data_IF_592133641358
#
_entry.id   IF_592133641358
#
_cell.length_a   1.000
_cell.length_b   1.000
_cell.length_c   1.000
_cell.angle_alpha   90.00
_cell.angle_beta   90.00
_cell.angle_gamma   90.00
#
_symmetry.space_group_name_H-M   'P 1'
#
loop_
_entity.id
_entity.type
_entity.pdbx_description
1 polymer ?
#
# COMPACT_ATOMS: atom_id res chain seq x y z
N UNK A 1 -28.67 -2.34 -21.22
CA UNK A 1 -28.59 -3.72 -21.29
C UNK A 1 -29.09 -4.80 -20.02
N UNK A 2 -29.51 -5.99 -20.18
CA UNK A 2 -29.98 -6.89 -18.89
C UNK A 2 -28.45 -7.72 -18.37
N UNK A 3 -28.21 -7.48 -17.28
CA UNK A 3 -27.38 -7.94 -16.98
C UNK A 3 -27.40 -9.63 -15.82
N UNK A 4 -26.30 -10.64 -15.77
CA UNK A 4 -26.55 -11.70 -14.76
C UNK A 4 -26.63 -11.10 -13.43
N UNK A 5 -27.55 -11.31 -12.38
CA UNK A 5 -27.91 -11.17 -11.56
C UNK A 5 -26.05 -11.80 -10.44
N UNK A 6 -25.77 -11.12 -9.68
CA UNK A 6 -24.98 -11.78 -9.19
C UNK A 6 -24.29 -12.42 -8.49
N UNK A 7 -25.48 -13.32 -7.80
CA UNK A 7 -26.06 -14.37 -6.64
C UNK A 7 -25.73 -15.87 -7.66
N UNK A 8 -26.13 -15.32 -9.04
CA UNK A 8 -25.75 -16.74 -10.41
C UNK A 8 -24.47 -15.98 -11.17
N UNK A 9 -23.71 -15.50 -10.68
CA UNK A 9 -22.02 -15.47 -11.70
C UNK A 9 -21.37 -16.42 -10.76
N UNK A 10 -21.21 -17.55 -11.51
CA UNK A 10 -20.19 -18.89 -11.52
C UNK A 10 -18.65 -18.75 -12.18
N UNK A 11 -17.93 -17.82 -11.12
CA UNK A 11 -16.86 -17.66 -11.87
C UNK A 11 -15.81 -18.47 -12.39
N UNK A 12 -16.32 -20.02 -12.02
CA UNK A 12 -15.23 -21.20 -12.81
C UNK A 12 -15.76 -20.91 -14.28
N UNK A 13 -16.48 -20.65 -14.68
CA UNK A 13 -17.21 -20.62 -16.02
C UNK A 13 -16.20 -19.42 -16.84
N UNK A 14 -15.35 -19.05 -15.92
CA UNK A 14 -15.05 -16.94 -16.70
C UNK A 14 -13.55 -17.96 -17.38
N UNK A 15 -13.67 -17.55 -18.92
CA UNK A 15 -12.98 -17.49 -20.08
C UNK A 15 -12.32 -16.56 -20.32
N UNK A 16 -11.60 -16.71 -21.31
CA UNK A 16 -10.64 -15.62 -22.00
C UNK A 16 -10.56 -16.37 -23.67
N UNK A 17 -10.93 -15.55 -24.12
CA UNK A 17 -11.03 -16.04 -25.92
C UNK A 17 -10.12 -15.04 -26.72
N UNK A 18 -9.01 -15.79 -27.52
CA UNK A 18 -8.02 -14.92 -28.04
C UNK A 18 -8.55 -14.39 -29.85
N UNK A 19 -8.14 -13.75 -30.71
CA UNK A 19 -7.62 -13.72 -31.88
C UNK A 19 -6.68 -12.95 -32.24
N UNK A 20 -6.15 -13.67 -32.79
CA UNK A 20 -4.28 -13.49 -33.68
C UNK A 20 -4.73 -13.24 -35.01
N UNK A 21 -3.73 -11.86 -35.72
CA UNK A 21 -3.71 -11.89 -37.10
C UNK A 21 -2.42 -11.24 -37.45
N UNK A 22 -1.94 -11.02 -38.66
CA UNK A 22 -1.01 -10.80 -39.20
C UNK A 22 -1.33 -8.77 -39.91
N UNK A 23 -0.67 -8.09 -38.75
CA UNK A 23 -0.92 -6.55 -39.41
C UNK A 23 -0.21 -6.45 -41.00
N UNK A 24 -0.54 -5.20 -41.48
CA UNK A 24 0.57 -4.79 -43.22
C UNK A 24 1.65 -4.43 -42.52
N UNK A 25 2.28 -4.24 -41.70
CA UNK A 25 3.94 -4.14 -41.32
C UNK A 25 4.26 -5.43 -40.82
N UNK A 26 3.61 -6.66 -40.93
CA UNK A 26 4.63 -7.94 -40.41
C UNK A 26 4.36 -7.97 -39.09
N UNK A 27 4.21 -7.10 -38.25
CA UNK A 27 3.49 -7.15 -36.84
C UNK A 27 2.74 -8.35 -36.02
N UNK A 28 2.24 -8.96 -35.62
CA UNK A 28 1.02 -9.62 -34.82
C UNK A 28 0.14 -8.91 -34.03
N UNK A 29 -1.01 -8.45 -34.25
CA UNK A 29 -2.28 -8.63 -34.07
C UNK A 29 -2.75 -9.10 -32.77
N UNK A 30 -3.60 -8.54 -31.62
CA UNK A 30 -4.41 -9.44 -30.84
C UNK A 30 -6.02 -8.92 -30.64
N UNK A 31 -6.83 -9.76 -30.35
CA UNK A 31 -8.43 -9.17 -29.35
C UNK A 31 -8.74 -9.74 -28.64
N UNK A 32 -9.09 -9.64 -27.28
CA UNK A 32 -9.50 -10.54 -27.12
C UNK A 32 -10.69 -10.65 -26.33
N UNK A 33 -11.69 -11.39 -26.03
CA UNK A 33 -13.37 -11.51 -25.03
C UNK A 33 -13.07 -12.25 -24.01
N UNK A 34 -13.89 -11.24 -23.06
CA UNK A 34 -14.08 -11.79 -21.77
C UNK A 34 -15.38 -12.06 -21.61
N UNK A 35 -15.58 -13.22 -20.85
CA UNK A 35 -17.03 -13.60 -20.14
C UNK A 35 -17.34 -14.68 -19.87
N UNK A 36 -18.50 -15.50 -19.10
CA UNK A 36 -18.55 -16.40 -18.72
C UNK A 36 -19.25 -17.72 -20.01
N UNK A 37 -18.84 -18.74 -19.93
CA UNK A 37 -18.86 -19.87 -20.79
C UNK A 37 -20.31 -20.15 -20.32
N UNK A 38 -20.89 -20.85 -21.61
CA UNK A 38 -22.42 -20.88 -22.28
C UNK A 38 -22.72 -21.95 -22.76
N UNK A 39 -21.68 -22.74 -22.93
CA UNK A 39 -21.52 -23.32 -23.69
C UNK A 39 -22.00 -23.07 -25.17
N UNK A 40 -21.64 -24.60 -26.28
CA UNK A 40 -21.70 -24.27 -27.53
C UNK A 40 -21.13 -22.85 -28.32
N UNK A 41 -20.05 -22.63 -28.04
CA UNK A 41 -19.22 -21.40 -28.48
C UNK A 41 -20.07 -20.20 -28.28
N UNK A 42 -20.86 -19.91 -27.16
CA UNK A 42 -21.82 -19.13 -26.68
C UNK A 42 -21.33 -18.07 -25.44
N UNK A 43 -21.41 -16.95 -25.12
CA UNK A 43 -20.41 -16.43 -24.04
C UNK A 43 -21.58 -15.45 -23.70
N UNK A 44 -21.62 -15.24 -22.22
CA UNK A 44 -22.11 -14.12 -21.43
C UNK A 44 -21.06 -13.07 -21.62
N UNK A 45 -20.88 -11.95 -22.57
CA UNK A 45 -19.42 -11.07 -22.62
C UNK A 45 -19.90 -10.72 -21.04
N UNK A 46 -18.58 -10.02 -20.39
CA UNK A 46 -17.68 -9.15 -19.69
C UNK A 46 -18.26 -7.78 -19.86
N UNK A 47 -18.85 -6.98 -19.23
CA UNK A 47 -18.95 -5.65 -19.44
C UNK A 47 -18.28 -4.90 -18.68
N UNK A 48 -18.05 -5.34 -17.37
CA UNK A 48 -17.02 -4.87 -15.70
C UNK A 48 -17.01 -5.47 -14.70
N UNK A 49 -16.43 -5.70 -14.17
CA UNK A 49 -15.96 -6.26 -12.85
C UNK A 49 -17.58 -6.64 -12.25
N UNK A 50 -17.39 -8.78 -12.31
CA UNK A 50 -18.74 -8.72 -11.71
C UNK A 50 -19.75 -8.77 -12.46
N UNK A 51 -19.74 -7.82 -13.96
CA UNK A 51 -21.39 -7.50 -14.93
C UNK A 51 -20.68 -8.05 -16.11
N UNK A 52 -21.78 -8.99 -16.40
CA UNK A 52 -21.75 -9.78 -17.90
C UNK A 52 -23.30 -9.55 -18.37
N UNK A 53 -23.32 -9.95 -19.72
CA UNK A 53 -24.42 -9.89 -20.63
C UNK A 53 -25.20 -10.83 -19.77
N UNK A 54 -26.69 -10.60 -19.40
CA UNK A 54 -27.68 -11.56 -18.91
C UNK A 54 -27.71 -12.39 -20.48
N UNK A 55 -28.10 -11.99 -21.65
CA UNK A 55 -28.37 -13.16 -22.85
C UNK A 55 -26.66 -13.35 -23.80
N UNK A 56 -26.19 -14.67 -23.83
CA UNK A 56 -25.15 -15.43 -24.34
C UNK A 56 -25.46 -14.81 -26.07
N UNK A 57 -24.13 -14.20 -26.16
CA UNK A 57 -23.56 -13.92 -27.79
C UNK A 57 -22.97 -15.00 -28.17
N UNK A 58 -23.12 -15.35 -29.52
CA UNK A 58 -21.78 -16.02 -30.06
C UNK A 58 -20.66 -15.52 -30.03
N UNK A 59 -19.62 -16.55 -29.86
CA UNK A 59 -17.85 -15.95 -30.02
C UNK A 59 -18.08 -16.02 -31.45
N UNK A 60 -16.72 -14.81 -32.42
CA UNK A 60 -16.88 -14.66 -33.15
C UNK A 60 -15.98 -15.67 -33.55
N UNK A 61 -16.24 -15.81 -35.65
CA UNK A 61 -15.03 -16.85 -35.71
C UNK A 61 -13.18 -16.14 -35.78
N UNK A 62 -12.13 -17.00 -35.85
CA UNK A 62 -11.12 -16.93 -35.24
C UNK A 62 -10.87 -16.41 -34.29
N UNK A 63 -11.67 -16.45 -32.99
CA UNK A 63 -11.33 -16.15 -31.62
C UNK A 63 -11.13 -18.04 -30.88
N UNK A 64 -10.05 -18.31 -30.35
CA UNK A 64 -9.59 -19.76 -29.47
C UNK A 64 -10.21 -18.78 -28.22
N UNK A 65 -10.15 -20.22 -27.54
CA UNK A 65 -9.95 -20.64 -26.38
C UNK A 65 -8.71 -20.69 -25.35
N UNK A 66 -8.49 -19.33 -24.49
CA UNK A 66 -7.07 -19.55 -24.10
C UNK A 66 -7.05 -19.58 -21.80
N UNK A 67 -6.20 -20.18 -21.64
CA UNK A 67 -6.00 -19.60 -20.01
C UNK A 67 -5.95 -18.62 -19.52
N UNK A 68 -7.00 -18.08 -18.86
CA UNK A 68 -7.74 -16.67 -18.44
C UNK A 68 -6.53 -16.22 -17.03
N UNK A 69 -5.42 -15.53 -17.35
CA UNK A 69 -4.53 -15.25 -16.31
C UNK A 69 -4.96 -14.19 -15.52
N UNK A 70 -5.65 -13.32 -15.62
CA UNK A 70 -6.11 -12.63 -14.77
C UNK A 70 -7.38 -12.44 -14.26
N UNK A 71 -8.74 -14.26 -13.96
CA UNK A 71 -9.75 -14.11 -13.39
C UNK A 71 -9.98 -13.28 -12.40
N UNK A 72 -9.15 -13.21 -11.34
CA UNK A 72 -9.38 -12.14 -10.45
C UNK A 72 -9.66 -10.91 -10.43
N UNK A 73 -9.13 -10.60 -11.73
CA UNK A 73 -9.50 -9.02 -11.88
C UNK A 73 -10.33 -8.64 -12.62
N UNK A 74 -11.45 -10.18 -13.16
CA UNK A 74 -12.68 -9.89 -14.29
C UNK A 74 -13.78 -10.27 -13.36
N UNK A 75 -13.72 -11.57 -12.80
CA UNK A 75 -14.50 -12.07 -11.65
C UNK A 75 -14.13 -12.28 -10.55
N UNK A 76 -14.47 -12.28 -9.50
CA UNK A 76 -14.21 -12.74 -7.99
C UNK A 76 -15.52 -12.50 -7.00
N UNK A 77 -16.37 -13.62 -6.85
CA UNK A 77 -17.48 -13.48 -6.13
C UNK A 77 -16.83 -13.62 -4.41
N UNK A 78 -15.97 -13.24 -4.02
CA UNK A 78 -15.81 -12.49 -2.47
C UNK A 78 -15.25 -11.11 -2.59
N UNK A 79 -15.94 -10.46 -3.67
CA UNK A 79 -15.52 -8.81 -4.17
C UNK A 79 -16.78 -8.36 -4.82
N UNK A 80 -17.89 -7.95 -4.07
CA UNK A 80 -19.54 -8.04 -4.55
C UNK A 80 -19.56 -6.26 -5.02
N UNK A 81 -18.08 -5.42 -4.54
CA UNK A 81 -18.44 -3.97 -5.35
C UNK A 81 -17.58 -3.65 -5.98
N UNK A 82 -17.07 -3.20 -7.04
CA UNK A 82 -16.03 -2.39 -7.67
C UNK A 82 -16.17 -0.97 -7.38
N UNK A 83 -14.71 -0.44 -6.67
CA UNK A 83 -14.47 0.39 -5.96
C UNK A 83 -14.20 1.85 -7.23
N UNK A 84 -15.01 2.93 -7.29
CA UNK A 84 -14.75 3.91 -8.44
C UNK A 84 -14.52 5.29 -7.49
N UNK A 85 -13.46 5.67 -8.89
CA UNK A 85 -13.27 7.30 -8.03
C UNK A 85 -13.99 8.62 -7.41
N UNK A 86 -15.26 8.47 -7.71
CA UNK A 86 -16.34 8.97 -6.90
C UNK A 86 -17.18 8.43 -5.95
N UNK A 87 -16.91 7.51 -5.31
CA UNK A 87 -17.66 6.66 -4.02
C UNK A 87 -17.39 7.32 -3.27
N UNK A 88 -18.65 7.12 -2.27
CA UNK A 88 -18.98 8.12 -1.08
C UNK A 88 -17.54 7.81 -0.19
N UNK A 89 -17.50 6.87 0.09
CA UNK A 89 -16.26 6.68 1.19
C UNK A 89 -15.08 7.98 1.19
N UNK A 90 -14.57 7.88 -0.20
CA UNK A 90 -13.60 8.81 -0.67
C UNK A 90 -14.11 10.40 -0.47
N UNK A 91 -14.88 10.55 -0.67
CA UNK A 91 -15.98 11.85 -0.71
C UNK A 91 -15.76 12.14 0.91
N UNK A 92 -15.91 11.29 1.76
CA UNK A 92 -16.44 11.49 2.91
C UNK A 92 -15.26 12.09 3.83
N UNK A 93 -14.21 10.91 3.57
CA UNK A 93 -12.35 11.30 3.80
C UNK A 93 -11.75 12.55 3.32
N UNK A 94 -12.16 12.73 2.02
CA UNK A 94 -11.35 13.61 1.84
C UNK A 94 -11.43 14.91 1.96
N UNK A 95 -11.11 16.00 3.09
CA UNK A 95 -11.64 16.81 3.61
C UNK A 95 -9.93 18.05 3.48
N UNK A 96 -11.15 19.16 3.23
CA UNK A 96 -10.68 20.37 3.44
C UNK A 96 -9.55 20.92 4.29
N UNK A 97 -7.88 21.53 3.95
CA UNK A 97 -6.95 21.64 5.36
C UNK A 97 -6.54 20.48 5.88
N UNK A 98 -6.30 19.33 5.07
CA UNK A 98 -5.61 18.53 5.82
C UNK A 98 -4.68 18.50 4.67
N UNK A 99 -2.77 17.97 5.40
CA UNK A 99 -1.83 17.42 4.74
C UNK A 99 -1.98 15.89 4.43
N UNK A 100 -1.87 15.65 3.31
CA UNK A 100 -1.96 13.95 2.44
C UNK A 100 -0.65 13.18 2.53
N UNK A 101 -0.16 12.43 2.84
CA UNK A 101 0.76 11.63 2.92
C UNK A 101 0.91 10.25 2.45
N UNK A 102 1.01 9.91 0.93
CA UNK A 102 1.06 8.54 0.76
C UNK A 102 2.49 7.63 1.23
N UNK A 103 2.12 6.73 2.24
CA UNK A 103 2.79 6.35 2.69
C UNK A 103 3.80 4.78 1.95
N UNK A 104 5.26 4.56 1.16
CA UNK A 104 5.58 4.57 0.58
C UNK A 104 6.04 3.50 1.33
N UNK A 105 6.54 1.79 0.91
CA UNK A 105 7.53 0.63 0.96
C UNK A 105 7.34 -0.04 -0.19
N UNK A 106 8.60 -0.37 -0.52
CA UNK A 106 8.91 -1.49 -2.26
C UNK A 106 8.05 -1.56 -2.67
N UNK A 107 7.92 -0.42 -3.44
CA UNK A 107 7.25 0.43 -4.62
C UNK A 107 5.25 0.26 -4.18
N UNK A 108 4.63 -0.41 -3.27
CA UNK A 108 3.47 -0.12 -3.09
C UNK A 108 3.48 1.01 -1.96
N UNK A 109 2.15 1.30 -1.81
CA UNK A 109 1.66 2.16 -0.99
C UNK A 109 0.34 2.03 0.01
N UNK A 110 1.07 1.51 1.25
CA UNK A 110 0.25 0.79 2.09
C UNK A 110 -0.54 1.41 2.99
N UNK A 111 -0.36 2.87 3.00
CA UNK A 111 -1.10 3.85 4.09
C UNK A 111 -1.13 4.90 3.17
N UNK A 112 -2.52 5.73 3.16
CA UNK A 112 -2.78 6.87 3.07
C UNK A 112 -3.35 8.01 4.70
N UNK A 113 -1.98 9.19 4.86
CA UNK A 113 -1.98 9.52 6.15
C UNK A 113 -2.97 11.18 5.50
N UNK A 114 -4.18 11.51 6.42
CA UNK A 114 -4.17 12.75 6.59
C UNK A 114 -4.06 13.50 7.79
N UNK A 115 -3.00 14.66 7.78
CA UNK A 115 -2.73 15.36 9.02
C UNK A 115 -3.57 16.81 9.28
N UNK A 116 -4.62 16.80 10.00
CA UNK A 116 -5.24 18.10 10.21
C UNK A 116 -4.49 18.60 11.26
N UNK A 117 -5.10 20.02 11.85
CA UNK A 117 -4.58 20.55 13.01
C UNK A 117 -4.48 20.52 14.15
N UNK A 118 -5.43 19.15 14.44
CA UNK A 118 -5.51 19.02 15.78
C UNK A 118 -5.91 17.16 15.76
N UNK A 119 -5.38 16.59 14.64
CA UNK A 119 -5.73 14.90 14.34
C UNK A 119 -4.80 14.50 13.33
N UNK A 120 -4.72 13.54 13.16
CA UNK A 120 -4.10 12.66 12.18
C UNK A 120 -5.21 11.74 11.91
N UNK A 121 -5.33 11.52 10.74
CA UNK A 121 -6.36 9.70 10.18
C UNK A 121 -5.47 8.69 9.19
N UNK A 122 -5.32 7.76 9.50
CA UNK A 122 -4.55 7.22 8.92
C UNK A 122 -5.67 5.82 7.93
N UNK A 123 -5.52 5.79 6.67
CA UNK A 123 -6.53 4.65 5.98
C UNK A 123 -5.59 4.28 5.02
N UNK A 124 -5.54 2.82 4.79
CA UNK A 124 -5.49 1.38 3.98
C UNK A 124 -6.68 1.30 2.96
N UNK A 125 -6.00 0.78 1.96
CA UNK A 125 -6.80 0.17 0.49
C UNK A 125 -7.74 -1.01 1.02
N UNK A 126 -8.82 -1.39 0.45
CA UNK A 126 -9.12 -2.91 0.42
C UNK A 126 -7.88 -3.58 0.44
N UNK A 127 -8.44 -4.76 1.15
CA UNK A 127 -7.16 -6.15 1.34
C UNK A 127 -8.28 -7.19 0.40
N UNK A 128 -7.52 -8.07 0.25
CA UNK A 128 -8.14 -9.55 -0.18
C UNK A 128 -9.18 -9.65 0.43
N UNK A 129 -9.93 -9.41 1.81
CA UNK A 129 -10.55 -10.09 2.13
C UNK A 129 -11.91 -9.09 2.47
N UNK A 130 -11.30 -7.80 1.29
CA UNK A 130 -12.88 -6.47 1.43
C UNK A 130 -13.82 -7.13 0.52
N UNK A 131 -15.22 -6.56 0.52
CA UNK A 131 -15.61 -6.77 -0.42
C UNK A 131 -15.37 -5.85 -1.76
N UNK A 132 -14.78 -4.68 -1.72
CA UNK A 132 -14.32 -4.22 -2.56
C UNK A 132 -13.15 -4.42 -3.55
N UNK A 133 -13.16 -4.51 -4.68
CA UNK A 133 -12.35 -4.43 -5.87
C UNK A 133 -11.72 -3.50 -6.07
N UNK A 134 -10.57 -3.33 -6.31
CA UNK A 134 -9.86 -1.71 -6.64
C UNK A 134 -9.25 -2.36 -7.84
N UNK A 135 -9.75 -1.77 -9.17
CA UNK A 135 -8.95 -2.06 -10.38
C UNK A 135 -7.34 -2.25 -9.99
N UNK A 136 -6.26 -3.15 -10.60
CA UNK A 136 -4.78 -3.31 -10.75
C UNK A 136 -4.33 -1.95 -11.01
N UNK A 137 -4.75 -1.47 -12.23
CA UNK A 137 -4.43 -0.31 -12.96
C UNK A 137 -4.49 1.10 -12.10
N UNK A 138 -5.14 1.12 -11.04
CA UNK A 138 -5.32 2.12 -10.19
C UNK A 138 -5.22 1.85 -8.84
N UNK A 139 -5.09 0.84 -8.05
CA UNK A 139 -4.21 0.67 -6.58
C UNK A 139 -3.29 0.95 -6.65
N UNK A 140 -1.91 1.60 -7.54
CA UNK A 140 -1.26 2.47 -7.15
C UNK A 140 -0.90 3.50 -7.43
N UNK A 141 -1.83 4.28 -7.28
CA UNK A 141 -2.01 5.23 -8.45
C UNK A 141 -3.13 6.36 -7.65
N UNK A 142 -4.05 6.07 -7.15
CA UNK A 142 -5.14 7.14 -6.43
C UNK A 142 -5.31 7.28 -4.84
N UNK A 143 -5.32 8.84 -4.34
CA UNK A 143 -6.12 7.99 -2.65
C UNK A 143 -7.64 7.64 -2.78
N UNK A 144 -8.07 8.19 -3.76
CA UNK A 144 -9.01 7.43 -3.66
C UNK A 144 -10.11 6.11 -3.50
N UNK A 145 -8.48 5.27 -3.45
CA UNK A 145 -8.49 3.73 -3.36
C UNK A 145 -8.36 3.49 -1.32
N UNK A 146 -8.28 4.82 -0.54
CA UNK A 146 -7.95 4.59 0.67
C UNK A 146 -9.07 4.28 1.13
N UNK A 147 -9.80 3.24 1.60
CA UNK A 147 -11.19 3.77 2.17
C UNK A 147 -11.11 2.92 3.63
N UNK A 148 -10.72 2.22 4.13
CA UNK A 148 -10.61 1.32 4.98
C UNK A 148 -9.75 2.22 6.13
N UNK A 149 -10.52 2.66 7.12
CA UNK A 149 -9.98 3.22 8.32
C UNK A 149 -9.03 2.44 9.34
N UNK A 150 -8.06 2.54 9.77
CA UNK A 150 -6.93 2.12 10.35
C UNK A 150 -7.05 2.70 12.08
N UNK A 151 -6.88 4.11 11.66
CA UNK A 151 -6.82 4.79 13.08
C UNK A 151 -6.98 5.91 13.28
N UNK A 152 -7.60 6.94 14.32
CA UNK A 152 -7.70 8.67 14.37
C UNK A 152 -6.63 8.41 15.72
N UNK A 153 -5.97 9.76 15.42
CA UNK A 153 -5.05 9.83 16.72
C UNK A 153 -5.16 11.83 16.74
N UNK A 154 -5.21 12.04 18.11
CA UNK A 154 -4.75 13.57 18.99
C UNK A 154 -3.26 13.42 18.65
N UNK A 155 -2.44 14.53 18.37
CA UNK A 155 -0.95 14.69 18.33
C UNK A 155 -0.83 16.29 18.98
N UNK A 156 0.80 15.74 19.66
CA UNK A 156 1.25 16.63 20.23
C UNK A 156 1.82 17.59 18.81
N UNK A 157 3.15 16.22 18.19
CA UNK A 157 3.74 16.47 17.36
C UNK A 157 3.71 15.66 15.85
N UNK A 158 3.61 15.85 14.68
CA UNK A 158 4.16 15.36 13.62
C UNK A 158 4.90 15.41 12.77
N UNK A 159 6.13 13.86 12.25
CA UNK A 159 7.28 13.98 11.68
C UNK A 159 7.31 13.45 10.45
N UNK A 160 6.74 14.06 9.88
CA UNK A 160 6.97 13.70 7.93
C UNK A 160 8.41 13.83 7.58
N UNK A 161 8.46 12.04 7.23
CA UNK A 161 9.83 11.37 6.42
C UNK A 161 9.95 12.31 4.84
N UNK A 162 11.02 12.60 4.45
CA UNK A 162 11.62 13.11 2.98
C UNK A 162 10.73 12.71 1.56
N UNK A 163 9.56 13.19 0.92
CA UNK A 163 8.85 12.81 0.00
C UNK A 163 7.91 12.12 0.54
N UNK A 164 7.10 12.34 1.83
CA UNK A 164 6.44 11.56 3.23
C UNK A 164 6.20 10.17 3.04
N UNK A 165 7.44 9.55 2.58
CA UNK A 165 7.54 8.05 2.90
C UNK A 165 7.36 7.23 3.85
N UNK A 166 6.94 7.76 4.97
CA UNK A 166 6.85 7.38 6.43
C UNK A 166 6.59 8.56 6.97
N UNK A 167 5.60 8.67 8.03
CA UNK A 167 4.91 9.58 9.22
C UNK A 167 5.51 8.87 11.14
N UNK A 168 5.79 9.11 11.63
CA UNK A 168 5.87 9.59 12.98
C UNK A 168 5.23 10.61 13.83
N UNK A 169 4.55 9.72 14.61
CA UNK A 169 3.27 10.43 15.27
C UNK A 169 3.72 10.40 17.21
N UNK A 170 3.53 11.87 17.02
CA UNK A 170 3.82 11.62 19.14
C UNK A 170 2.38 12.46 19.71
N UNK A 171 1.63 11.11 19.93
CA UNK A 171 0.73 11.11 20.87
C UNK A 171 0.68 12.03 22.17
N UNK A 172 1.66 12.03 23.04
CA UNK A 172 2.29 13.11 24.32
C UNK A 172 3.44 12.22 24.52
N UNK A 173 3.61 12.58 25.65
CA UNK A 173 5.34 12.29 26.38
C UNK A 173 5.18 11.17 26.45
N UNK A 174 6.04 10.18 25.52
CA UNK A 174 6.65 8.89 25.45
C UNK A 174 5.69 7.81 24.88
N UNK A 175 4.40 8.48 24.15
CA UNK A 175 3.62 7.66 23.24
C UNK A 175 3.98 7.40 22.00
N UNK A 176 4.17 6.96 20.94
CA UNK A 176 4.32 7.15 19.56
C UNK A 176 3.57 5.97 18.86
N UNK A 177 3.24 6.79 17.50
CA UNK A 177 2.81 5.78 16.68
C UNK A 177 3.79 6.14 15.32
N UNK A 178 4.09 4.63 14.81
CA UNK A 178 4.86 4.96 13.29
C UNK A 178 4.47 4.33 12.41
N UNK A 179 3.91 5.38 11.00
CA UNK A 179 3.30 4.97 9.99
C UNK A 179 4.41 4.20 8.88
N UNK A 180 4.49 3.41 8.78
CA UNK A 180 5.79 3.07 7.68
C UNK A 180 4.85 2.28 6.78
N UNK A 181 5.15 0.28 6.86
CA UNK A 181 5.13 -0.63 5.95
C UNK A 181 4.20 -1.18 6.96
N UNK A 182 3.71 -0.75 8.34
CA UNK A 182 2.95 -1.10 9.22
C UNK A 182 2.69 0.01 10.28
N UNK A 183 1.11 0.01 10.71
CA UNK A 183 0.96 0.82 11.43
C UNK A 183 1.50 0.34 13.00
N UNK A 184 2.23 0.69 14.06
CA UNK A 184 2.74 0.35 15.35
C UNK A 184 2.88 1.83 16.14
N UNK A 185 2.12 1.54 17.28
CA UNK A 185 2.04 2.12 18.31
C UNK A 185 3.60 1.76 19.41
N UNK A 186 3.87 2.40 20.02
CA UNK A 186 5.14 1.99 20.48
C UNK A 186 5.53 3.25 21.76
N UNK A 187 6.02 3.11 23.07
CA UNK A 187 6.45 3.84 24.37
C UNK A 187 7.99 3.93 24.21
N UNK A 188 8.68 5.08 24.65
CA UNK A 188 10.04 5.40 24.58
C UNK A 188 10.15 6.21 25.41
N UNK A 189 11.14 6.16 26.66
CA UNK A 189 11.25 7.48 27.58
C UNK A 189 11.78 8.61 27.43
N UNK A 190 11.97 8.64 25.90
CA UNK A 190 12.94 10.20 25.46
C UNK A 190 11.80 10.97 24.83
N UNK A 191 12.38 12.36 24.51
CA UNK A 191 11.73 13.04 23.47
C UNK A 191 12.13 13.07 22.34
N UNK A 192 11.56 12.54 21.27
CA UNK A 192 12.31 12.76 19.71
C UNK A 192 12.24 14.09 19.52
N UNK A 193 13.68 14.51 18.75
CA UNK A 193 13.60 15.88 18.54
C UNK A 193 13.82 15.86 16.99
N UNK A 194 14.39 14.92 16.38
CA UNK A 194 14.57 14.85 14.66
C UNK A 194 14.41 13.63 14.51
N UNK A 195 13.94 13.34 13.18
CA UNK A 195 13.57 12.33 12.33
C UNK A 195 13.86 12.76 10.72
N UNK A 196 14.12 11.43 10.13
CA UNK A 196 14.64 11.40 8.52
C UNK A 196 13.83 9.75 8.25
N UNK A 197 13.20 10.25 7.24
CA UNK A 197 13.13 8.70 6.27
C UNK A 197 13.17 8.99 4.82
N UNK A 198 14.40 8.54 4.58
CA UNK A 198 14.80 8.33 3.07
C UNK A 198 14.36 7.16 2.37
N UNK A 199 14.18 7.05 0.83
CA UNK A 199 13.86 6.27 0.18
C UNK A 199 14.91 5.70 -0.55
N UNK A 200 15.80 4.24 -0.37
CA UNK A 200 17.15 4.04 -1.32
C UNK A 200 16.69 3.74 -1.87
N UNK A 201 17.56 3.24 -3.02
CA UNK A 201 17.35 2.59 -4.32
C UNK A 201 16.50 1.47 -4.89
N UNK A 202 16.04 0.88 -3.68
CA UNK A 202 15.12 -0.10 -3.74
C UNK A 202 13.52 0.29 -3.29
N UNK A 203 13.30 1.71 -3.33
CA UNK A 203 12.17 1.79 -2.66
C UNK A 203 11.75 1.58 -1.64
N UNK A 204 12.46 1.50 -0.49
CA UNK A 204 12.44 1.03 0.66
C UNK A 204 12.51 2.49 1.42
N UNK A 205 11.79 2.83 2.23
CA UNK A 205 12.38 4.17 3.46
C UNK A 205 13.15 3.60 4.03
N UNK A 206 13.98 4.42 4.88
CA UNK A 206 14.59 4.05 6.06
C UNK A 206 14.50 5.22 7.61
N UNK A 207 13.44 4.67 7.98
CA UNK A 207 12.63 5.27 9.09
C UNK A 207 14.06 5.71 10.39
N UNK A 208 14.48 6.81 10.45
CA UNK A 208 15.26 6.75 11.72
C UNK A 208 15.04 8.19 12.59
N UNK A 209 14.62 7.78 14.09
CA UNK A 209 14.51 9.27 14.94
C UNK A 209 15.42 9.49 15.93
N UNK A 210 15.54 10.49 16.08
CA UNK A 210 16.58 10.90 17.16
C UNK A 210 16.05 11.35 18.37
N UNK A 211 16.60 10.87 19.82
CA UNK A 211 16.51 12.28 20.74
C UNK A 211 17.77 12.37 21.30
N UNK A 212 17.46 13.05 22.19
CA UNK A 212 18.81 13.84 23.23
C UNK A 212 20.29 12.85 22.73
N UNK A 213 19.79 11.22 23.09
CA UNK A 213 21.22 10.49 23.60
C UNK A 213 20.77 8.83 22.83
N UNK A 214 19.83 8.87 21.93
CA UNK A 214 19.30 7.87 21.07
C UNK A 214 19.34 7.82 19.77
N UNK A 215 19.42 6.90 18.62
CA UNK A 215 19.18 6.69 17.17
C UNK A 215 18.00 5.67 17.22
N UNK A 216 16.75 5.65 16.93
CA UNK A 216 16.22 4.88 16.60
C UNK A 216 15.38 4.39 15.34
N UNK A 217 15.84 3.16 15.10
CA UNK A 217 15.60 2.30 14.01
C UNK A 217 14.06 1.58 14.14
N UNK A 218 13.11 2.71 13.19
CA UNK A 218 11.65 1.95 13.56
C UNK A 218 10.85 0.98 12.97
N UNK A 219 11.87 0.07 12.10
CA UNK A 219 11.54 -1.00 11.63
C UNK A 219 11.92 -1.81 12.15
N UNK A 220 12.96 -2.43 12.97
CA UNK A 220 13.91 -2.74 13.59
C UNK A 220 13.25 -2.32 15.43
N UNK A 221 12.54 -1.94 15.89
CA UNK A 221 11.90 -1.38 16.91
C UNK A 221 13.04 -1.67 18.44
N UNK A 222 14.58 -0.90 17.89
CA UNK A 222 15.57 -0.83 18.51
C UNK A 222 16.09 0.33 18.63
N UNK A 223 16.22 1.09 19.83
CA UNK A 223 17.40 2.45 19.81
C UNK A 223 18.98 2.04 20.38
N UNK A 224 19.75 2.75 19.83
CA UNK A 224 21.24 2.71 19.57
C UNK A 224 21.59 4.08 20.44
N UNK A 225 22.57 4.01 21.26
CA UNK A 225 22.99 5.10 21.91
C UNK A 225 23.79 5.71 20.95
N UNK A 226 24.01 7.02 20.68
CA UNK A 226 24.15 7.35 20.12
C UNK A 226 25.82 7.82 20.05
N UNK A 227 26.41 7.68 21.81
CA UNK A 227 28.05 7.38 22.06
C UNK A 227 28.19 6.33 21.43
N UNK A 228 27.44 5.13 20.74
CA UNK A 228 28.21 4.04 20.43
C UNK A 228 28.51 4.68 18.72
N UNK A 229 27.78 5.32 18.50
CA UNK A 229 28.66 5.50 16.79
C UNK A 229 29.68 6.47 16.78
N UNK A 230 30.75 6.17 15.82
CA UNK A 230 31.71 6.75 15.74
C UNK A 230 31.61 7.85 14.48
N UNK A 231 30.50 8.32 14.15
CA UNK A 231 29.50 9.35 12.92
C UNK A 231 29.17 10.50 13.75
N UNK A 232 29.17 11.82 13.27
CA UNK A 232 27.84 12.77 14.16
C UNK A 232 26.57 12.56 13.84
N UNK A 233 25.82 13.41 14.63
CA UNK A 233 24.52 13.17 15.08
C UNK A 233 23.69 13.34 13.65
N UNK A 234 24.34 15.10 12.79
CA UNK A 234 23.79 15.28 11.35
C UNK A 234 24.13 13.73 10.53
N UNK A 235 25.05 13.37 10.39
CA UNK A 235 25.66 12.47 9.15
C UNK A 235 24.74 11.17 9.40
N UNK A 236 24.00 10.86 10.74
CA UNK A 236 22.87 10.06 10.58
C UNK A 236 21.27 9.98 10.11
N UNK A 237 21.24 11.38 10.28
CA UNK A 237 20.02 11.70 9.52
C UNK A 237 20.17 11.92 7.85
N UNK A 238 21.48 12.22 7.50
CA UNK A 238 21.72 12.18 5.61
C UNK A 238 21.73 10.97 5.40
N UNK A 239 21.10 10.42 4.35
CA UNK A 239 21.45 9.65 3.27
C UNK A 239 19.95 8.30 4.08
N UNK A 240 20.90 6.62 3.57
CA UNK A 240 20.34 5.52 4.60
C UNK A 240 21.28 5.53 5.58
N UNK A 241 22.31 6.40 5.79
CA UNK A 241 23.46 6.03 6.49
C UNK A 241 23.63 5.61 7.93
N UNK A 242 22.50 6.11 8.61
CA UNK A 242 22.16 5.48 10.07
C UNK A 242 22.00 3.90 9.80
N UNK A 243 21.03 3.15 8.82
CA UNK A 243 21.03 1.97 8.65
C UNK A 243 21.79 1.51 8.26
N UNK A 244 22.82 2.02 7.13
CA UNK A 244 24.12 1.42 6.67
C UNK A 244 25.48 1.11 7.67
N UNK A 245 25.41 1.84 9.02
CA UNK A 245 26.46 1.56 10.22
C UNK A 245 25.54 0.57 10.89
N UNK A 246 23.98 0.56 10.94
CA UNK A 246 23.56 -0.73 12.36
C UNK A 246 23.81 -1.75 11.20
N UNK A 247 23.90 -2.51 9.58
CA UNK A 247 23.59 -3.48 9.20
C UNK A 247 25.18 -3.92 8.96
N UNK A 248 26.34 -3.20 9.76
CA UNK A 248 27.67 -3.08 9.30
C UNK A 248 28.11 -3.02 7.89
N UNK A 249 27.10 -2.26 6.62
CA UNK A 249 27.74 -1.65 5.70
C UNK A 249 29.27 -0.80 6.04
N UNK A 250 29.28 -0.27 6.75
CA UNK A 250 30.24 0.30 6.94
C UNK A 250 31.32 0.34 8.65
N UNK A 251 31.84 -0.69 8.13
CA UNK A 251 32.82 -1.14 9.46
C UNK A 251 33.50 -0.25 10.15
N UNK A 252 32.78 0.01 11.24
CA UNK A 252 33.87 0.92 12.54
C UNK A 252 32.95 2.13 12.33
N UNK A 253 31.80 1.86 12.05
CA UNK A 253 30.51 3.36 12.16
C UNK A 253 29.89 2.79 13.72
N UNK A 254 30.00 2.12 14.14
CA UNK A 254 29.22 1.30 15.53
C UNK A 254 30.04 0.61 16.42
N UNK A 255 30.56 0.76 17.50
CA UNK A 255 31.12 -0.18 18.26
C UNK A 255 30.52 -1.44 18.27
N UNK A 256 31.23 -2.81 18.63
CA UNK A 256 31.52 -4.12 18.47
C UNK A 256 30.23 -4.65 19.34
N UNK A 257 30.01 -4.13 21.01
CA UNK A 257 28.60 -4.20 21.40
C UNK A 257 27.89 -2.65 22.08
N UNK A 258 27.22 -2.06 21.00
CA UNK A 258 26.58 -0.74 21.07
C UNK A 258 25.90 -1.04 22.69
N UNK A 259 25.83 0.04 23.19
CA UNK A 259 24.25 -0.12 24.10
C UNK A 259 23.14 0.17 23.61
N UNK A 260 21.88 -0.70 23.82
CA UNK A 260 20.75 -0.28 22.79
C UNK A 260 19.28 -0.85 24.20
N UNK A 261 18.52 -0.23 23.29
CA UNK A 261 17.16 -0.35 24.13
C UNK A 261 15.93 -0.67 22.74
N UNK A 262 14.87 -1.42 23.58
CA UNK A 262 14.19 -1.76 22.87
C UNK A 262 12.91 -1.45 23.64
N UNK A 263 11.97 -0.85 22.27
CA UNK A 263 10.65 0.01 22.41
C UNK A 263 10.01 -0.73 23.41
N UNK A 264 9.16 -0.04 24.18
CA UNK A 264 8.27 -0.91 25.35
C UNK A 264 6.30 -0.54 24.90
N UNK A 265 5.65 -1.40 25.25
CA UNK A 265 4.49 -1.37 24.76
C UNK A 265 4.05 -1.50 23.16
N UNK A 266 4.87 -2.41 22.34
CA UNK A 266 4.90 -2.53 21.03
C UNK A 266 3.26 -2.91 20.62
N UNK A 267 2.40 -2.49 20.15
CA UNK A 267 1.16 -2.93 19.64
C UNK A 267 1.34 -2.76 17.96
N UNK A 268 1.15 -3.54 17.02
CA UNK A 268 0.95 -3.47 15.72
C UNK A 268 -0.84 -3.47 15.76
N UNK A 269 -1.16 -1.88 15.19
CA UNK A 269 -2.43 -1.47 14.74
C UNK A 269 -2.47 -2.83 13.71
N UNK A 270 -2.08 -2.31 12.72
CA UNK A 270 -1.92 -3.08 10.96
C UNK A 270 -0.98 -3.51 10.71
N UNK A 271 -0.86 -4.40 9.73
CA UNK A 271 0.26 -5.12 8.88
C UNK A 271 -0.45 -4.41 7.35
N UNK A 272 0.77 -3.47 6.96
CA UNK A 272 0.42 -2.86 5.24
C UNK A 272 0.73 -4.21 4.32
N UNK A 273 -0.61 -4.49 3.18
CA UNK A 273 -0.22 -5.33 2.05
C UNK A 273 0.95 -4.97 1.53
N UNK A 274 1.86 -5.88 0.81
CA UNK A 274 2.99 -5.21 0.00
C UNK A 274 2.77 -5.71 -0.99
#
# INVERSE_FOLDING_TARGET
MATIPYTEIDGTKFQEYKRTWKTKCGGTGFEYIYGLDAGSRMIHKWLEFNTFEAEPSAIPEGFERTKAKERLYLCNPARTKELHEDNEFYAAIAKEGAEVHRIKYNGGKPFLVYVYPDRVDIYKPPGNDSEYFVPSRYQRMHNWAFIIPVASYRYDRVFVGEKSCTVLIQINWHRYVFVGNRVVEFTIDDDITDYCSMIGNSGVPYPVALSENWCYFLYDNVGISLDSFNVSRKALLKDTHAYSCFYGHEPGAIDKKPKTKRFADVIVIDKGET
#
